data_IF_660061640066
#
_entry.id   IF_660061640066
#
_cell.length_a   1.000
_cell.length_b   1.000
_cell.length_c   1.000
_cell.angle_alpha   90.00
_cell.angle_beta   90.00
_cell.angle_gamma   90.00
#
_symmetry.space_group_name_H-M   'P 1'
#
loop_
_entity.id
_entity.type
_entity.pdbx_description
1 polymer ?
#
# COMPACT_ATOMS: atom_id res chain seq x y z
N UNK A 1 -18.17 6.04 3.27
CA UNK A 1 -18.24 4.70 2.64
C UNK A 1 -17.01 4.19 1.32
N UNK A 2 -17.28 6.01 0.18
CA UNK A 2 -16.14 6.39 -0.86
C UNK A 2 -14.26 5.95 -0.05
N UNK A 3 -14.33 6.69 1.10
CA UNK A 3 -12.94 6.80 1.75
C UNK A 3 -12.29 5.38 1.64
N UNK A 4 -12.83 4.40 2.36
CA UNK A 4 -12.52 3.06 2.22
C UNK A 4 -12.14 2.24 1.54
N UNK A 5 -13.42 2.64 0.11
CA UNK A 5 -13.55 1.21 -0.97
C UNK A 5 -12.11 2.30 -2.01
N UNK A 6 -11.99 3.11 -2.51
CA UNK A 6 -10.89 3.49 -2.70
C UNK A 6 -9.59 3.48 -2.81
N UNK A 7 -9.25 3.91 -0.88
CA UNK A 7 -8.09 3.43 -0.40
C UNK A 7 -7.89 1.99 -0.53
N UNK A 8 -9.43 0.99 -0.14
CA UNK A 8 -8.91 0.03 -0.44
C UNK A 8 -8.44 -0.91 -1.83
N UNK A 9 -8.68 0.18 -2.85
CA UNK A 9 -8.51 -0.66 -4.38
C UNK A 9 -7.47 0.12 -4.69
N UNK A 10 -7.06 1.40 -4.18
CA UNK A 10 -5.68 1.69 -4.57
C UNK A 10 -4.47 1.44 -4.21
N UNK A 11 -4.98 0.82 -3.05
CA UNK A 11 -3.70 0.40 -2.08
C UNK A 11 -3.61 -1.64 -2.94
N UNK A 12 -4.41 -2.13 -3.08
CA UNK A 12 -4.94 -3.46 -3.00
C UNK A 12 -3.96 -3.62 -4.75
N UNK A 13 -4.25 -2.65 -5.82
CA UNK A 13 -3.63 -2.66 -6.81
C UNK A 13 -2.54 -2.59 -6.95
N UNK A 14 -2.14 -1.25 -5.89
CA UNK A 14 -0.47 -0.82 -6.25
C UNK A 14 0.46 -1.28 -5.16
N UNK A 15 -0.29 -2.58 -5.03
CA UNK A 15 1.03 -3.59 -3.86
C UNK A 15 0.63 -5.30 -4.89
N UNK A 16 0.29 -5.59 -5.82
CA UNK A 16 -0.16 -7.33 -6.51
C UNK A 16 1.45 -6.33 -7.21
N UNK A 17 2.24 -7.74 -7.13
CA UNK A 17 3.63 -7.80 -7.80
C UNK A 17 4.41 -7.06 -6.97
N UNK A 18 4.30 -6.59 -5.81
CA UNK A 18 5.85 -5.77 -5.12
C UNK A 18 6.37 -6.47 -4.23
N UNK A 19 7.35 -5.80 -4.02
CA UNK A 19 8.45 -6.61 -2.91
C UNK A 19 8.18 -7.02 -1.77
N UNK A 20 6.90 -6.55 -1.15
CA UNK A 20 5.96 -6.86 0.20
C UNK A 20 5.49 -8.19 0.07
N UNK A 21 4.87 -8.37 -1.28
CA UNK A 21 4.18 -9.84 -1.70
C UNK A 21 5.87 -10.94 -1.52
N UNK A 22 6.85 -10.57 -2.22
CA UNK A 22 8.08 -11.32 -2.13
C UNK A 22 8.53 -11.27 -1.01
N UNK A 23 8.07 -10.56 -0.07
CA UNK A 23 9.13 -11.23 1.61
C UNK A 23 7.67 -11.68 2.09
N UNK A 24 6.16 -11.49 2.20
CA UNK A 24 5.55 -12.34 2.59
C UNK A 24 5.64 -13.72 2.40
N UNK A 25 5.91 -14.00 0.65
CA UNK A 25 6.54 -15.27 0.46
C UNK A 25 7.51 -16.28 0.61
N UNK A 26 8.41 -15.22 1.36
CA UNK A 26 9.66 -15.62 1.94
C UNK A 26 9.68 -16.35 2.90
N UNK A 27 8.82 -15.73 3.82
CA UNK A 27 8.48 -15.72 5.31
C UNK A 27 7.55 -16.78 5.58
N UNK A 28 6.63 -16.75 4.76
CA UNK A 28 5.62 -18.12 4.81
C UNK A 28 6.55 -19.30 4.32
N UNK A 29 7.48 -19.50 3.36
CA UNK A 29 8.45 -20.21 2.91
C UNK A 29 9.23 -21.14 3.86
N UNK A 30 9.82 -20.15 5.07
CA UNK A 30 10.53 -20.05 5.57
C UNK A 30 10.59 -20.89 7.51
N UNK A 31 9.25 -19.67 7.62
CA UNK A 31 8.46 -19.95 8.92
C UNK A 31 8.03 -21.09 8.79
N UNK A 32 6.76 -21.66 8.04
CA UNK A 32 5.64 -22.34 7.62
C UNK A 32 4.46 -22.18 8.62
N UNK A 33 4.16 -21.32 8.88
CA UNK A 33 3.46 -20.55 10.01
C UNK A 33 2.76 -19.45 9.52
N UNK A 34 1.56 -19.60 8.31
CA UNK A 34 0.93 -18.71 7.39
C UNK A 34 0.19 -17.62 8.33
N UNK A 35 -0.42 -18.37 9.63
CA UNK A 35 -1.67 -17.59 10.61
C UNK A 35 -0.45 -16.16 11.27
N UNK A 36 0.65 -16.58 12.13
CA UNK A 36 1.52 -15.57 12.48
C UNK A 36 1.80 -14.67 11.50
N UNK A 37 2.47 -15.06 10.20
CA UNK A 37 2.94 -13.97 8.95
C UNK A 37 1.72 -13.30 8.75
N UNK A 38 0.28 -13.87 8.59
CA UNK A 38 -0.67 -12.85 8.20
C UNK A 38 -0.78 -12.11 9.43
N UNK A 39 -0.95 -12.48 11.25
CA UNK A 39 -1.15 -11.02 11.87
C UNK A 39 0.19 -10.58 12.06
N UNK A 40 1.44 -11.17 11.39
CA UNK A 40 2.34 -9.71 11.52
C UNK A 40 2.53 -8.68 10.46
N UNK A 41 2.15 -8.94 9.56
CA UNK A 41 1.48 -8.09 7.75
C UNK A 41 0.76 -7.36 8.65
N UNK A 42 -0.57 -7.52 9.15
CA UNK A 42 -1.78 -6.80 9.65
C UNK A 42 -1.24 -5.57 10.64
N UNK A 43 -0.55 -6.08 11.64
CA UNK A 43 0.33 -5.31 12.39
C UNK A 43 1.08 -4.17 11.92
N UNK A 44 1.95 -4.81 11.80
CA UNK A 44 2.82 -3.63 10.15
C UNK A 44 2.03 -2.60 9.59
N UNK A 45 1.27 -2.90 9.04
CA UNK A 45 0.26 -2.30 7.82
C UNK A 45 -0.30 -1.37 8.57
N UNK A 46 -1.14 -1.84 9.83
CA UNK A 46 -1.80 -0.77 10.74
C UNK A 46 -1.39 0.49 10.98
N UNK A 47 0.23 0.15 11.64
CA UNK A 47 0.85 0.76 12.18
C UNK A 47 1.46 1.53 11.28
N UNK A 48 2.20 1.44 10.25
CA UNK A 48 2.61 2.00 9.22
C UNK A 48 1.38 2.32 7.97
N UNK A 49 0.05 2.48 8.38
CA UNK A 49 -0.53 3.09 7.43
C UNK A 49 -1.74 4.32 8.48
N UNK A 50 -1.63 4.14 9.60
CA UNK A 50 -2.20 4.88 10.96
C UNK A 50 -1.13 6.48 10.87
N UNK A 51 0.30 6.11 10.42
CA UNK A 51 1.11 6.76 10.67
C UNK A 51 1.19 7.75 9.45
N UNK A 52 1.15 7.23 8.56
CA UNK A 52 1.13 7.85 7.16
C UNK A 52 -0.13 8.52 6.85
N UNK A 53 -1.38 8.09 7.52
CA UNK A 53 -2.61 8.65 7.51
C UNK A 53 -2.45 10.26 8.38
N UNK A 54 -2.22 9.77 9.52
CA UNK A 54 -2.13 10.46 10.40
C UNK A 54 -1.28 11.92 9.57
N UNK A 55 0.13 11.41 9.02
CA UNK A 55 0.82 12.43 8.25
C UNK A 55 0.13 13.22 7.47
N UNK A 56 -0.48 12.77 6.62
CA UNK A 56 -1.86 13.02 5.59
C UNK A 56 -2.50 13.89 5.98
N UNK A 57 -2.93 13.90 7.23
CA UNK A 57 -4.36 14.53 7.58
C UNK A 57 -3.51 15.76 8.42
N UNK A 58 -2.41 15.82 8.79
CA UNK A 58 -1.89 16.68 9.57
C UNK A 58 -1.64 17.62 8.04
N UNK A 59 -0.98 17.28 7.35
CA UNK A 59 -0.66 18.37 6.02
C UNK A 59 -1.72 18.85 5.60
N UNK A 60 -3.06 17.75 5.45
CA UNK A 60 -4.44 18.40 4.77
C UNK A 60 -4.79 19.99 5.64
N UNK A 61 -4.50 19.72 6.91
CA UNK A 61 -4.60 20.48 8.26
C UNK A 61 -4.39 22.20 8.08
N UNK A 62 -2.59 22.04 7.20
CA UNK A 62 -1.60 23.25 7.34
C UNK A 62 -1.52 23.68 6.05
N UNK A 63 -1.98 23.05 4.81
CA UNK A 63 -1.38 23.39 3.39
C UNK A 63 -2.61 24.37 2.59
N UNK A 64 -2.76 24.99 2.18
CA UNK A 64 -3.63 25.88 0.90
C UNK A 64 -4.34 24.96 0.36
N UNK A 65 -5.84 24.92 0.22
CA UNK A 65 -6.22 23.94 -0.81
C UNK A 65 -5.66 24.18 -2.18
N UNK A 66 -5.10 24.98 -2.83
CA UNK A 66 -4.58 24.93 -4.27
C UNK A 66 -2.91 24.46 -4.14
N UNK A 67 -2.41 24.40 -2.74
CA UNK A 67 -1.39 23.54 -2.85
C UNK A 67 -1.66 22.22 -2.99
N UNK A 68 -2.38 21.60 -1.60
CA UNK A 68 -2.52 20.16 -1.27
C UNK A 68 -3.32 20.26 -2.85
N UNK A 69 -3.83 20.73 -4.08
CA UNK A 69 -4.34 20.07 -5.03
C UNK A 69 -3.00 19.91 -5.40
N UNK A 70 -2.33 20.46 -6.07
CA UNK A 70 -1.03 20.34 -6.88
C UNK A 70 -0.06 18.80 -6.09
N UNK A 71 0.27 18.77 -4.95
CA UNK A 71 1.00 17.79 -3.99
C UNK A 71 0.14 16.92 -4.33
N UNK A 72 -1.63 16.75 -4.15
CA UNK A 72 -2.10 15.13 -4.25
C UNK A 72 -1.81 14.59 -5.91
N UNK A 73 -1.69 15.77 -6.88
CA UNK A 73 -2.26 15.27 -8.54
C UNK A 73 -0.94 14.85 -8.78
N UNK A 74 0.59 15.55 -8.63
CA UNK A 74 1.68 15.03 -8.33
C UNK A 74 2.06 13.93 -8.29
N UNK A 75 1.58 13.65 -6.62
CA UNK A 75 1.94 12.21 -6.21
C UNK A 75 1.23 11.19 -6.44
N UNK A 76 0.27 10.95 -7.10
CA UNK A 76 -0.80 10.08 -7.49
C UNK A 76 -0.13 9.94 -9.07
N UNK A 77 0.30 10.80 -9.65
CA UNK A 77 1.01 10.27 -10.57
C UNK A 77 2.11 9.99 -10.66
N UNK A 78 3.18 10.39 -10.24
CA UNK A 78 4.12 9.65 -9.71
C UNK A 78 4.29 8.76 -9.46
N UNK A 79 3.37 8.22 -8.22
CA UNK A 79 3.32 6.74 -7.80
C UNK A 79 2.53 5.45 -8.82
N UNK A 80 1.71 6.51 -10.14
CA UNK A 80 1.49 5.71 -10.98
C UNK A 80 2.30 5.23 -11.97
N UNK A 81 3.38 6.10 -12.64
CA UNK A 81 4.55 5.66 -12.95
C UNK A 81 5.46 5.10 -12.08
N UNK A 82 5.81 4.99 -10.93
CA UNK A 82 6.55 4.64 -9.96
C UNK A 82 5.97 2.71 -10.13
N UNK A 83 5.10 2.51 -9.78
CA UNK A 83 3.94 1.15 -10.15
C UNK A 83 4.66 0.69 -10.98
N UNK A 84 4.42 1.09 -12.38
CA UNK A 84 5.19 0.75 -13.54
C UNK A 84 6.58 0.05 -13.70
N UNK A 85 7.99 0.04 -12.43
CA UNK A 85 8.81 -0.04 -12.46
C UNK A 85 9.12 -1.81 -11.19
N UNK A 86 9.18 -2.63 -12.06
CA UNK A 86 9.13 -3.93 -11.17
C UNK A 86 9.90 -4.18 -9.97
N UNK A 87 9.25 -4.10 -8.79
CA UNK A 87 10.32 -3.90 -7.69
C UNK A 87 10.68 -5.54 -7.29
N UNK A 88 11.70 -5.14 -6.58
CA UNK A 88 12.45 -6.98 -6.04
C UNK A 88 12.89 -6.47 -5.00
N UNK A 89 13.16 -7.70 -3.78
CA UNK A 89 13.18 -8.27 -2.68
C UNK A 89 14.64 -8.49 -2.58
N UNK A 90 15.57 -7.21 -2.04
CA UNK A 90 16.36 -7.38 -1.82
C UNK A 90 17.26 -8.74 -0.45
N UNK A 91 18.27 -9.15 -0.71
CA UNK A 91 18.59 -9.76 0.34
C UNK A 91 18.61 -9.73 1.47
N UNK A 92 19.18 -8.43 1.94
CA UNK A 92 19.30 -7.73 3.21
C UNK A 92 17.78 -7.18 3.71
N UNK A 93 16.60 -7.31 2.70
CA UNK A 93 15.27 -6.96 3.41
C UNK A 93 14.75 -8.47 3.67
N UNK A 94 14.91 -9.35 3.90
CA UNK A 94 14.27 -10.75 4.51
C UNK A 94 14.83 -11.37 5.76
N UNK A 95 14.19 -11.45 6.90
CA UNK A 95 14.97 -11.75 7.57
C UNK A 95 16.08 -12.56 8.03
N UNK A 96 17.41 -12.83 7.96
CA UNK A 96 18.65 -13.46 8.19
C UNK A 96 18.93 -14.51 9.27
N UNK A 97 18.03 -13.84 10.48
CA UNK A 97 17.51 -15.03 11.85
C UNK A 97 16.63 -15.58 12.16
N UNK A 98 16.46 -17.18 12.37
CA UNK A 98 15.33 -17.74 12.78
C UNK A 98 14.67 -17.48 14.70
N UNK A 99 16.05 -16.61 14.98
CA UNK A 99 15.59 -16.56 16.62
C UNK A 99 14.42 -15.60 17.10
N UNK A 100 14.16 -15.30 16.06
CA UNK A 100 12.95 -14.35 16.00
C UNK A 100 11.55 -14.87 15.95
N UNK A 101 10.67 -15.75 16.63
CA UNK A 101 9.06 -16.16 16.34
C UNK A 101 8.22 -15.81 14.90
N UNK A 102 8.03 -16.41 14.20
CA UNK A 102 7.09 -15.84 12.86
C UNK A 102 6.67 -14.53 13.16
N UNK A 103 5.82 -14.50 13.86
CA UNK A 103 4.90 -13.38 13.94
C UNK A 103 5.85 -11.71 13.99
N UNK A 104 6.57 -11.98 14.95
CA UNK A 104 8.12 -10.69 15.62
C UNK A 104 8.43 -10.41 14.28
N UNK A 105 9.28 -11.70 14.05
CA UNK A 105 9.73 -11.33 12.10
C UNK A 105 9.28 -10.67 10.82
N UNK A 106 8.37 -11.27 10.95
CA UNK A 106 7.21 -10.53 9.94
C UNK A 106 6.99 -9.16 10.25
N UNK A 107 6.39 -8.93 11.44
CA UNK A 107 6.11 -7.35 12.01
C UNK A 107 7.07 -6.56 11.87
N UNK A 108 8.18 -6.86 12.45
CA UNK A 108 9.31 -5.76 11.44
C UNK A 108 9.79 -5.76 10.58
N UNK A 109 9.84 -7.10 9.43
CA UNK A 109 10.36 -6.87 8.43
C UNK A 109 9.60 -6.17 7.69
N UNK A 110 7.92 -6.62 7.24
CA UNK A 110 6.97 -5.74 6.81
C UNK A 110 6.81 -3.77 7.24
N UNK A 111 7.43 -3.71 8.64
CA UNK A 111 7.19 -2.41 9.07
C UNK A 111 8.36 -1.66 8.67
N UNK A 112 9.97 -2.17 8.47
CA UNK A 112 10.91 -1.68 7.88
C UNK A 112 10.66 -1.16 5.94
N UNK A 113 10.63 -2.40 5.53
CA UNK A 113 10.36 -2.38 4.25
C UNK A 113 9.32 -1.47 3.52
N UNK A 114 8.12 -1.14 4.06
CA UNK A 114 7.27 -0.24 3.86
C UNK A 114 7.00 1.23 4.23
N UNK A 115 8.68 1.24 5.06
CA UNK A 115 9.21 3.07 5.51
C UNK A 115 9.31 3.46 3.98
N UNK A 116 8.68 4.65 3.77
CA UNK A 116 9.07 5.24 2.42
C UNK A 116 8.50 4.88 1.44
N UNK A 117 7.84 3.69 1.22
CA UNK A 117 7.39 2.88 -0.55
C UNK A 117 6.52 3.53 -0.60
N UNK A 118 6.29 3.30 -1.87
CA UNK A 118 4.99 4.14 -2.65
C UNK A 118 3.63 4.08 -2.08
N UNK A 119 3.49 2.87 -1.20
CA UNK A 119 2.21 2.61 -0.70
C UNK A 119 1.74 3.47 0.47
N UNK A 120 3.25 4.03 1.17
CA UNK A 120 2.97 5.08 2.04
C UNK A 120 2.66 6.03 1.66
N UNK A 121 3.37 6.68 0.31
CA UNK A 121 3.25 7.73 -0.58
C UNK A 121 1.72 8.17 -0.39
N UNK A 122 1.24 6.61 -0.97
CA UNK A 122 -0.15 6.46 -1.48
C UNK A 122 -0.97 6.75 -0.25
N UNK A 123 -1.13 6.21 0.83
CA UNK A 123 -1.62 6.34 2.26
C UNK A 123 -1.65 7.70 2.76
N UNK A 124 -0.70 8.53 2.69
CA UNK A 124 -0.52 9.92 2.89
C UNK A 124 -1.86 11.11 1.99
N UNK A 125 -1.29 10.43 0.72
CA UNK A 125 -2.25 11.53 -0.23
C UNK A 125 -3.51 11.21 -0.23
N UNK A 126 -4.31 9.88 0.13
CA UNK A 126 -5.31 9.56 0.53
C UNK A 126 -5.87 10.08 1.66
N UNK A 127 -5.38 10.39 2.70
CA UNK A 127 -5.83 10.50 3.93
C UNK A 127 -5.48 12.15 3.58
N UNK A 128 -5.31 12.24 3.08
CA UNK A 128 -4.88 14.56 3.15
C UNK A 128 -6.50 14.55 1.82
N UNK A 129 -6.54 13.89 1.02
CA UNK A 129 -8.16 13.94 0.00
C UNK A 129 -9.75 13.43 0.94
N UNK A 130 -9.46 12.34 1.61
CA UNK A 130 -10.50 11.49 2.21
C UNK A 130 -10.74 11.56 3.25
N UNK A 131 -11.66 12.01 3.94
CA UNK A 131 -12.28 11.50 5.60
C UNK A 131 -13.20 10.54 5.38
N UNK A 132 -13.57 9.96 7.07
CA UNK A 132 -12.62 10.08 7.65
C UNK A 132 -11.00 9.46 8.03
N UNK A 133 -10.17 9.68 8.61
CA UNK A 133 -8.83 9.29 8.57
C UNK A 133 -8.84 7.52 8.73
N UNK A 134 -10.04 7.18 10.05
CA UNK A 134 -9.96 5.96 10.26
C UNK A 134 -10.80 4.68 9.17
N UNK A 135 -11.31 5.60 8.68
CA UNK A 135 -11.63 4.90 6.75
C UNK A 135 -11.15 4.67 5.86
N UNK A 136 -9.98 5.11 6.09
CA UNK A 136 -8.90 5.20 4.87
C UNK A 136 -7.57 4.00 5.25
N UNK A 137 -7.55 4.56 6.93
CA UNK A 137 -6.68 3.74 7.53
C UNK A 137 -7.06 1.96 7.29
N UNK A 138 -8.25 2.13 7.85
CA UNK A 138 -8.85 0.55 7.54
C UNK A 138 -8.76 -0.31 6.23
N UNK A 139 -9.24 0.80 4.96
CA UNK A 139 -9.19 0.84 3.57
C UNK A 139 -7.96 0.58 2.81
N UNK A 140 -6.76 1.42 3.31
CA UNK A 140 -5.51 0.76 3.14
C UNK A 140 -5.00 -0.34 3.44
N UNK A 141 -5.11 -0.72 4.73
CA UNK A 141 -4.55 -2.16 5.33
C UNK A 141 -5.63 -3.31 4.60
N UNK A 142 -7.23 -3.01 4.20
CA UNK A 142 -7.54 -4.13 3.83
C UNK A 142 -6.74 -4.55 2.47
N UNK A 143 -6.97 -2.99 1.41
CA UNK A 143 -6.09 -3.63 0.48
C UNK A 143 -4.88 -4.09 0.31
N UNK A 144 -4.07 -3.65 1.48
CA UNK A 144 -2.70 -4.70 1.46
C UNK A 144 -2.67 -6.10 1.61
N UNK A 145 -3.84 -6.39 2.79
CA UNK A 145 -4.63 -7.73 3.27
C UNK A 145 -4.77 -8.28 1.78
N UNK A 146 -5.71 -7.62 0.78
CA UNK A 146 -6.13 -8.62 0.06
C UNK A 146 -5.00 -8.66 -1.20
N UNK A 147 -3.81 -7.95 -1.03
CA UNK A 147 -2.44 -7.95 -2.11
C UNK A 147 -1.92 -9.29 -1.47
N UNK A 148 -1.79 -9.32 0.11
CA UNK A 148 -0.54 -10.44 0.83
C UNK A 148 -1.59 -11.94 1.09
N UNK A 149 -2.22 -12.06 1.50
CA UNK A 149 -2.69 -13.37 2.26
C UNK A 149 -2.49 -14.28 0.93
N UNK A 150 -3.36 -13.75 -0.18
CA UNK A 150 -3.48 -14.90 -1.57
C UNK A 150 -1.73 -15.69 -0.99
N UNK A 151 -0.76 -14.58 -1.22
CA UNK A 151 0.18 -15.51 -1.30
C UNK A 151 1.31 -16.24 0.16
N UNK A 152 0.23 -15.51 1.08
CA UNK A 152 0.81 -16.05 2.67
C UNK A 152 0.05 -17.39 2.24
N UNK A 153 -1.29 -17.77 2.01
CA UNK A 153 -1.92 -18.78 2.20
C UNK A 153 -1.99 -19.82 1.00
N UNK A 154 -1.13 -19.62 -0.61
CA UNK A 154 -1.31 -20.02 -1.34
C UNK A 154 0.42 -20.21 -1.96
N UNK A 155 0.98 -19.43 -1.79
CA UNK A 155 2.37 -19.50 -2.20
C UNK A 155 2.79 -19.09 -3.05
N UNK A 156 3.71 -19.73 -3.76
CA UNK A 156 4.09 -19.37 -5.29
C UNK A 156 3.13 -19.97 -6.56
N UNK A 157 2.01 -20.40 -6.04
CA UNK A 157 0.95 -20.76 -7.05
C UNK A 157 -0.34 -19.96 -7.60
N UNK A 158 0.28 -18.44 -6.73
CA UNK A 158 -1.21 -17.43 -6.81
C UNK A 158 -0.61 -16.67 -7.95
N UNK A 159 1.06 -16.44 -7.66
CA UNK A 159 1.97 -15.76 -8.84
C UNK A 159 2.19 -16.00 -10.27
N UNK A 160 1.68 -17.61 -10.93
CA UNK A 160 1.10 -18.29 -11.84
C UNK A 160 -0.17 -17.62 -12.49
N UNK A 161 -1.20 -17.41 -11.59
CA UNK A 161 -2.42 -17.25 -12.05
C UNK A 161 -2.75 -15.59 -12.32
N UNK A 162 -1.96 -15.13 -11.82
CA UNK A 162 -2.22 -13.51 -11.81
C UNK A 162 -1.53 -12.84 -12.68
N UNK A 163 -1.79 -12.17 -14.11
CA UNK A 163 -1.13 -11.36 -14.68
C UNK A 163 -0.75 -9.93 -14.20
N UNK A 164 0.56 -10.49 -13.47
CA UNK A 164 1.46 -9.38 -12.88
C UNK A 164 1.91 -7.75 -13.66
N UNK A 165 1.86 -8.02 -14.77
CA UNK A 165 1.77 -6.95 -16.14
C UNK A 165 0.56 -5.82 -16.42
N UNK A 166 -0.05 -7.18 -16.35
CA UNK A 166 -1.60 -6.07 -16.27
C UNK A 166 -2.31 -5.31 -15.12
N UNK A 167 -2.21 -5.92 -14.23
CA UNK A 167 -2.53 -5.43 -12.93
C UNK A 167 -1.95 -4.46 -12.45
N UNK A 168 -0.60 -4.45 -12.84
CA UNK A 168 0.54 -3.30 -13.23
C UNK A 168 0.22 -1.89 -13.99
N UNK A 169 0.05 -1.99 -14.79
CA UNK A 169 -0.64 -1.39 -15.81
C UNK A 169 -2.16 -0.62 -14.94
N UNK A 170 -2.74 -1.64 -14.62
CA UNK A 170 -4.59 -0.73 -14.40
C UNK A 170 -4.13 -0.12 -13.26
N UNK A 171 -3.18 -0.62 -12.07
CA UNK A 171 -3.14 0.11 -11.15
C UNK A 171 -2.46 1.51 -11.28
N UNK A 172 -1.53 1.48 -12.16
CA UNK A 172 -1.12 2.83 -12.95
C UNK A 172 -1.82 4.03 -13.79
N UNK A 173 -2.80 3.33 -14.48
CA UNK A 173 -3.63 4.00 -15.25
C UNK A 173 -4.96 4.45 -14.06
N UNK A 174 -5.11 4.31 -13.44
CA UNK A 174 -6.09 4.16 -12.32
C UNK A 174 -5.41 5.30 -11.32
N UNK A 175 -3.65 5.39 -10.71
CA UNK A 175 -3.21 6.62 -10.15
C UNK A 175 -3.50 7.66 -11.24
N UNK A 176 -2.58 7.75 -12.36
CA UNK A 176 -2.70 8.65 -12.80
C UNK A 176 -4.05 9.20 -13.59
N UNK A 177 -4.92 8.35 -13.53
CA UNK A 177 -6.33 9.41 -13.82
C UNK A 177 -6.54 9.87 -12.36
N UNK A 178 -6.43 9.49 -11.33
CA UNK A 178 -6.76 9.88 -10.23
C UNK A 178 -6.14 11.14 -9.83
N UNK A 179 -4.66 11.49 -10.65
CA UNK A 179 -3.84 12.39 -10.06
C UNK A 179 -3.99 13.44 -11.38
N UNK A 180 -4.74 12.85 -12.52
CA UNK A 180 -4.90 14.11 -13.40
C UNK A 180 -6.43 14.91 -12.95
N UNK A 181 -7.10 13.97 -12.64
CA UNK A 181 -8.51 14.29 -12.13
C UNK A 181 -8.35 15.35 -10.49
N UNK A 182 -7.52 15.23 -9.66
CA UNK A 182 -7.46 16.09 -9.50
C UNK A 182 -6.66 16.89 -9.54
N UNK A 183 -5.67 17.30 -10.12
CA UNK A 183 -5.50 18.44 -10.97
C UNK A 183 -6.31 19.03 -11.75
N UNK A 184 -7.63 18.60 -12.40
CA UNK A 184 -8.32 19.11 -13.53
C UNK A 184 -9.33 19.72 -12.53
N UNK A 185 -9.96 18.96 -11.25
CA UNK A 185 -10.82 19.33 -10.52
C UNK A 185 -11.25 20.76 -9.87
N UNK A 186 -10.19 21.09 -9.32
CA UNK A 186 -10.22 22.38 -8.31
C UNK A 186 -10.96 21.53 -7.05
N UNK A 187 -11.56 20.45 -6.34
CA UNK A 187 -12.05 20.29 -5.23
C UNK A 187 -13.69 19.45 -5.90
N UNK A 188 -14.36 19.52 -7.00
CA UNK A 188 -16.11 19.46 -7.14
C UNK A 188 -16.17 17.76 -7.67
N UNK A 189 -15.73 17.00 -8.30
CA UNK A 189 -15.97 15.96 -8.84
C UNK A 189 -15.83 14.43 -7.93
N UNK A 190 -14.88 14.59 -6.52
CA UNK A 190 -14.92 13.55 -5.54
C UNK A 190 -15.69 13.42 -4.58
N UNK A 191 -16.73 13.99 -4.90
CA UNK A 191 -17.54 14.34 -3.77
C UNK A 191 -19.56 14.00 -4.25
N UNK A 192 -19.23 13.01 -5.25
CA UNK A 192 -20.68 12.65 -5.26
C UNK A 192 -20.46 11.07 -5.02
#
# INVERSE_FOLDING_TARGET
MEALAVSTLVVALAEIGDKTQLLALALTLRYRSPWPVAAGILVATLANHAVAGAVGAAVAAHVDPQWMRWILGASFIAMGLWVLVPDRLDEDEAPRSTARGAFLATTLAFFVVEIGDKTQVATVALAADYAPLIAVVIGTTIGMMIANLPVVFLGDRITRVIPLGLVRKAAAALLIVLGVLALLDGGALLHL
#
